data_IF_694730398358
#
_entry.id   IF_694730398358
#
_cell.length_a   1.000
_cell.length_b   1.000
_cell.length_c   1.000
_cell.angle_alpha   90.00
_cell.angle_beta   90.00
_cell.angle_gamma   90.00
#
_symmetry.space_group_name_H-M   'P 1'
#
loop_
_entity.id
_entity.type
_entity.pdbx_description
1 polymer ?
#
# COMPACT_ATOMS: atom_id res chain seq x y z
N UNK A 1 -5.61 7.78 14.61
CA UNK A 1 -5.80 6.40 14.87
C UNK A 1 -5.30 6.16 16.39
N UNK A 2 -6.03 5.08 17.02
CA UNK A 2 -5.91 4.56 18.05
C UNK A 2 -4.86 3.27 18.51
N UNK A 3 -3.50 4.07 18.92
CA UNK A 3 -2.32 3.11 19.33
C UNK A 3 -2.13 2.45 20.18
N UNK A 4 -1.82 1.67 19.93
CA UNK A 4 -1.83 0.54 21.46
C UNK A 4 -0.54 1.03 22.45
N UNK A 5 -1.26 1.28 23.45
CA UNK A 5 -0.40 2.41 24.88
C UNK A 5 0.18 0.96 25.17
N UNK A 6 1.29 1.53 25.27
CA UNK A 6 2.36 0.34 26.12
C UNK A 6 1.96 0.63 27.25
N UNK A 7 1.69 -1.00 28.06
CA UNK A 7 2.04 -1.27 29.21
C UNK A 7 2.90 -1.29 30.14
N UNK A 8 3.34 -0.03 31.14
CA UNK A 8 4.43 0.12 31.59
C UNK A 8 4.21 -1.21 32.87
N UNK A 9 5.64 -1.84 32.99
CA UNK A 9 5.84 -3.25 34.30
C UNK A 9 4.98 -2.63 35.49
N UNK A 10 4.13 -3.41 35.79
CA UNK A 10 3.13 -3.46 37.42
C UNK A 10 2.04 -2.66 37.00
N UNK A 11 1.68 -2.29 35.72
CA UNK A 11 0.42 -1.82 36.11
C UNK A 11 -0.48 -2.62 35.34
N UNK A 12 -2.10 -2.91 35.47
CA UNK A 12 -2.90 -3.73 34.37
C UNK A 12 -2.84 -3.67 33.07
N UNK A 13 -3.53 -4.12 32.38
CA UNK A 13 -3.94 -4.16 30.76
C UNK A 13 -5.15 -3.72 31.23
N UNK A 14 -5.79 -2.66 30.33
CA UNK A 14 -7.00 -2.30 30.93
C UNK A 14 -7.67 -2.86 29.86
N UNK A 15 -9.09 -2.44 29.37
CA UNK A 15 -10.10 -2.89 28.40
C UNK A 15 -9.80 -1.92 27.17
N UNK A 16 -9.36 -0.78 27.38
CA UNK A 16 -9.04 0.52 26.47
C UNK A 16 -7.82 0.23 25.48
N UNK A 17 -6.67 -0.90 26.48
CA UNK A 17 -5.26 -1.35 25.53
C UNK A 17 -5.69 -2.42 25.02
N UNK A 18 -6.59 -3.49 25.60
CA UNK A 18 -6.98 -4.84 24.89
C UNK A 18 -7.78 -4.20 23.55
N UNK A 19 -8.95 -3.01 23.70
CA UNK A 19 -9.37 -3.07 22.35
C UNK A 19 -8.76 -2.12 21.74
N UNK A 20 -7.67 -1.36 21.91
CA UNK A 20 -7.00 -0.63 21.07
C UNK A 20 -6.14 -1.44 20.41
N UNK A 21 -5.63 -2.85 21.02
CA UNK A 21 -4.40 -4.01 20.43
C UNK A 21 -5.79 -4.50 19.54
N UNK A 22 -6.69 -5.07 19.37
CA UNK A 22 -7.73 -5.97 18.91
C UNK A 22 -7.82 -4.33 17.46
N UNK A 23 -8.20 -3.02 17.64
CA UNK A 23 -8.18 -2.36 16.75
C UNK A 23 -7.26 -2.19 15.61
N UNK A 24 -6.20 -1.99 15.98
CA UNK A 24 -4.66 -1.84 15.26
C UNK A 24 -4.62 -3.50 14.59
N UNK A 25 -4.71 -4.84 15.40
CA UNK A 25 -4.75 -5.77 14.02
C UNK A 25 -5.60 -5.79 13.78
N UNK A 26 -7.20 -5.56 13.52
CA UNK A 26 -8.16 -5.60 12.56
C UNK A 26 -8.14 -4.96 11.39
N UNK A 27 -7.71 -3.43 11.66
CA UNK A 27 -7.39 -2.56 10.70
C UNK A 27 -6.04 -2.31 10.08
N UNK A 28 -5.15 -3.23 10.58
CA UNK A 28 -3.72 -3.74 9.92
C UNK A 28 -4.28 -4.83 8.65
N UNK A 29 -5.13 -5.76 8.85
CA UNK A 29 -5.14 -6.45 7.88
C UNK A 29 -6.92 -6.48 7.03
N UNK A 30 -7.39 -5.90 7.53
CA UNK A 30 -8.66 -5.74 6.69
C UNK A 30 -9.16 -4.19 6.21
N UNK A 31 -8.80 -3.36 6.35
CA UNK A 31 -9.11 -1.73 5.99
C UNK A 31 -8.27 -2.16 4.35
N UNK A 32 -8.77 -1.08 3.48
CA UNK A 32 -8.28 -0.82 2.21
C UNK A 32 -8.19 0.92 2.34
N UNK A 33 -7.28 0.99 1.85
CA UNK A 33 -6.64 2.67 1.84
C UNK A 33 -6.34 3.44 0.70
N UNK A 34 -7.18 4.69 0.43
CA UNK A 34 -7.37 5.42 -0.19
C UNK A 34 -5.50 6.03 0.11
N UNK A 35 -4.93 6.36 -1.32
CA UNK A 35 -4.27 7.30 -1.18
C UNK A 35 -4.45 9.06 -1.70
N UNK A 36 -4.30 9.98 -1.85
CA UNK A 36 -4.39 11.24 -2.21
C UNK A 36 -3.10 11.19 -3.62
N UNK A 37 -4.12 11.48 -4.89
CA UNK A 37 -3.25 11.80 -6.22
C UNK A 37 -2.43 12.80 -5.60
N UNK A 38 -1.38 12.56 -6.27
CA UNK A 38 -0.19 13.54 -6.39
C UNK A 38 1.05 13.56 -7.40
N UNK A 39 1.34 14.56 -7.25
CA UNK A 39 3.20 14.53 -8.43
C UNK A 39 4.08 13.19 -8.24
N UNK A 40 4.18 13.11 -7.02
CA UNK A 40 4.43 11.71 -5.96
C UNK A 40 3.43 10.93 -4.66
N UNK A 41 3.03 10.00 -5.42
CA UNK A 41 2.31 9.24 -4.49
C UNK A 41 3.07 8.39 -3.58
N UNK A 42 2.97 8.82 -1.83
CA UNK A 42 4.02 7.76 -1.25
C UNK A 42 3.23 7.18 -0.60
N UNK A 43 2.95 6.00 -0.54
CA UNK A 43 2.27 4.74 0.23
C UNK A 43 3.33 4.36 1.50
N UNK A 44 2.79 5.22 2.53
CA UNK A 44 3.42 4.85 4.17
C UNK A 44 2.49 3.67 4.64
N UNK A 45 3.48 2.46 4.48
CA UNK A 45 3.23 1.43 4.96
C UNK A 45 3.07 1.08 6.80
N UNK A 46 3.78 2.22 7.37
CA UNK A 46 3.30 1.88 8.83
C UNK A 46 2.10 2.36 9.18
N UNK A 47 1.52 3.39 8.18
CA UNK A 47 -0.25 3.54 8.39
C UNK A 47 -0.76 2.73 8.69
N UNK A 48 -1.31 2.02 9.88
CA UNK A 48 -2.26 1.01 9.68
C UNK A 48 -3.72 1.31 9.56
N UNK A 49 -4.09 2.54 9.91
CA UNK A 49 -5.36 2.94 9.43
C UNK A 49 -5.60 2.96 7.95
N UNK A 50 -4.61 2.83 7.02
CA UNK A 50 -4.68 2.06 5.67
C UNK A 50 -5.07 0.89 5.22
N UNK A 51 -4.68 0.26 6.37
CA UNK A 51 -4.41 -1.40 6.01
C UNK A 51 -2.84 -1.73 4.86
N UNK A 52 -3.13 -3.24 4.60
CA UNK A 52 -2.49 -3.57 3.39
C UNK A 52 -2.81 -3.53 2.15
N UNK A 53 -4.03 -2.86 1.57
CA UNK A 53 -4.69 -2.65 0.45
C UNK A 53 -4.87 -1.12 0.42
N UNK A 54 -4.34 -0.70 -0.69
CA UNK A 54 -3.71 0.64 -0.99
C UNK A 54 -4.40 0.79 -2.48
N UNK A 55 -5.09 2.09 -2.76
CA UNK A 55 -5.55 2.63 -3.72
C UNK A 55 -5.17 3.97 -4.31
N UNK A 56 -5.11 4.23 -5.46
CA UNK A 56 -4.57 5.58 -6.03
C UNK A 56 -5.31 5.84 -7.17
N UNK A 57 -6.13 6.92 -7.64
CA UNK A 57 -6.86 7.17 -8.77
C UNK A 57 -5.68 8.07 -9.03
N UNK A 58 -5.51 8.07 -10.58
CA UNK A 58 -4.52 8.65 -10.97
C UNK A 58 -4.98 9.22 -11.57
N UNK A 59 -5.02 11.24 -11.62
CA UNK A 59 -4.97 12.20 -12.52
C UNK A 59 -4.13 12.71 -13.32
N UNK A 60 -2.92 12.02 -13.44
CA UNK A 60 -1.60 12.44 -14.31
C UNK A 60 -0.78 11.62 -14.44
N UNK A 61 0.54 11.58 -14.88
CA UNK A 61 1.51 10.54 -14.85
C UNK A 61 2.60 10.90 -13.42
N UNK A 62 2.61 9.95 -12.94
CA UNK A 62 2.68 9.90 -11.45
C UNK A 62 4.03 9.37 -10.90
N UNK A 63 4.79 9.39 -10.22
CA UNK A 63 5.45 8.52 -9.31
C UNK A 63 5.61 8.08 -7.71
N UNK A 64 5.37 6.97 -7.71
CA UNK A 64 4.91 6.24 -6.62
C UNK A 64 6.10 6.10 -5.51
N UNK A 65 6.00 6.10 -4.22
CA UNK A 65 7.00 5.70 -3.29
C UNK A 65 6.39 5.21 -2.03
N UNK A 66 7.32 4.57 -1.53
CA UNK A 66 6.87 3.62 -0.20
C UNK A 66 7.99 4.32 0.79
N UNK A 67 7.25 4.30 2.09
CA UNK A 67 7.84 4.82 3.27
C UNK A 67 7.49 3.84 4.55
N UNK A 68 8.45 3.61 5.10
CA UNK A 68 7.70 3.18 6.38
C UNK A 68 7.31 1.69 6.16
N UNK A 69 8.07 0.54 5.79
CA UNK A 69 7.82 -0.58 5.34
C UNK A 69 9.33 -1.45 6.37
N UNK A 70 8.51 -2.36 6.53
CA UNK A 70 9.27 -3.57 7.31
C UNK A 70 9.16 -4.55 6.07
N UNK A 71 10.82 -5.59 6.57
CA UNK A 71 11.11 -6.65 5.86
C UNK A 71 9.80 -7.54 6.69
N UNK A 72 9.40 -8.33 5.11
CA UNK A 72 8.35 -9.28 5.28
C UNK A 72 6.97 -8.97 4.90
N UNK A 73 7.40 -7.65 5.14
CA UNK A 73 5.55 -6.91 4.74
C UNK A 73 5.39 -7.43 3.45
N UNK A 74 3.81 -7.62 3.33
CA UNK A 74 3.08 -7.83 2.04
C UNK A 74 1.83 -6.91 1.99
N UNK A 75 1.85 -6.09 0.62
CA UNK A 75 0.60 -4.78 0.35
C UNK A 75 0.52 -5.15 -1.03
N UNK A 76 -0.94 -4.65 -1.28
CA UNK A 76 -1.18 -4.63 -2.32
C UNK A 76 -1.23 -2.83 -2.78
N UNK A 77 -1.18 -2.55 -3.97
CA UNK A 77 -1.31 -1.53 -4.52
C UNK A 77 -2.77 -1.52 -5.56
N UNK A 78 -3.52 -0.93 -5.66
CA UNK A 78 -4.53 -0.94 -6.83
C UNK A 78 -4.63 0.67 -7.88
N UNK A 79 -4.39 0.28 -8.71
CA UNK A 79 -4.15 1.90 -9.70
C UNK A 79 -5.18 1.57 -10.60
N UNK A 80 -5.68 2.98 -10.81
CA UNK A 80 -6.94 3.38 -11.18
C UNK A 80 -6.75 4.68 -11.65
N UNK A 81 -7.40 4.25 -13.36
CA UNK A 81 -7.15 4.99 -14.29
C UNK A 81 -8.11 6.10 -14.36
N UNK A 82 -8.27 7.71 -14.09
CA UNK A 82 -9.63 8.69 -14.21
C UNK A 82 -10.25 8.20 -14.92
N UNK A 83 -11.28 9.74 -15.32
CA UNK A 83 -12.10 9.19 -16.35
C UNK A 83 -11.01 10.05 -17.97
N UNK A 84 -10.31 10.04 -17.50
CA UNK A 84 -9.36 10.62 -19.44
C UNK A 84 -8.58 9.30 -19.89
N UNK A 85 -8.08 8.90 -19.04
CA UNK A 85 -7.18 7.51 -19.12
C UNK A 85 -5.73 8.11 -19.30
N UNK A 86 -4.66 6.70 -19.88
CA UNK A 86 -4.08 7.16 -20.25
C UNK A 86 -2.66 6.93 -19.56
N UNK A 87 -2.87 6.96 -18.26
CA UNK A 87 -1.82 7.72 -16.93
C UNK A 87 -1.34 6.42 -17.00
N UNK A 88 0.45 6.90 -16.61
CA UNK A 88 1.53 6.43 -16.42
C UNK A 88 1.97 6.66 -14.89
N UNK A 89 2.75 5.18 -14.39
CA UNK A 89 3.82 5.65 -12.99
C UNK A 89 4.74 5.60 -13.09
N UNK A 90 5.86 5.90 -12.94
CA UNK A 90 6.81 5.48 -11.98
C UNK A 90 7.08 5.11 -11.14
N UNK A 91 7.61 3.41 -10.84
CA UNK A 91 7.80 2.78 -10.22
C UNK A 91 8.84 3.25 -8.91
N UNK A 92 8.57 2.87 -7.51
CA UNK A 92 9.82 2.78 -6.68
C UNK A 92 10.40 2.05 -6.95
N UNK A 93 12.02 2.02 -6.47
CA UNK A 93 12.83 1.17 -6.46
C UNK A 93 12.96 0.52 -5.19
N UNK A 94 13.61 -0.87 -5.08
CA UNK A 94 13.79 -1.47 -6.37
C UNK A 94 12.96 -2.76 -5.99
N UNK A 95 12.18 -2.92 -7.73
CA UNK A 95 11.33 -3.82 -8.10
C UNK A 95 11.72 -5.15 -8.75
N UNK A 96 11.85 -6.44 -8.44
CA UNK A 96 11.98 -7.70 -8.86
C UNK A 96 10.60 -7.89 -9.45
N UNK A 97 10.76 -7.95 -10.89
CA UNK A 97 9.12 -8.23 -11.52
C UNK A 97 9.49 -9.70 -12.11
N UNK A 98 8.50 -10.26 -11.98
CA UNK A 98 8.71 -11.12 -13.23
C UNK A 98 9.17 -11.33 -14.61
N UNK A 99 10.31 -11.98 -15.17
CA UNK A 99 11.09 -12.13 -15.99
C UNK A 99 11.87 -10.83 -16.11
N UNK A 100 12.18 -10.20 -15.53
CA UNK A 100 12.26 -8.60 -15.09
C UNK A 100 12.08 -7.62 -16.18
N UNK A 101 10.65 -8.19 -16.06
CA UNK A 101 9.50 -7.36 -17.16
C UNK A 101 8.90 -6.05 -16.21
N UNK A 102 9.21 -4.94 -16.55
CA UNK A 102 8.06 -3.95 -15.51
C UNK A 102 7.11 -3.51 -16.44
N UNK A 103 5.74 -4.10 -16.01
CA UNK A 103 4.45 -4.17 -15.94
C UNK A 103 3.95 -2.71 -16.67
N UNK A 104 3.35 -2.97 -17.85
CA UNK A 104 2.88 -1.55 -18.60
C UNK A 104 1.36 -1.55 -17.87
N UNK A 105 0.72 -0.50 -17.64
CA UNK A 105 -0.51 0.11 -17.04
C UNK A 105 -1.26 -0.10 -18.13
N UNK A 106 -2.59 -0.36 -17.77
CA UNK A 106 -3.77 -0.59 -18.77
C UNK A 106 -4.38 1.05 -18.74
N UNK A 107 -4.34 1.34 -20.22
CA UNK A 107 -4.42 3.02 -20.48
C UNK A 107 -6.03 3.43 -20.39
N UNK A 108 -6.81 2.53 -20.67
CA UNK A 108 -8.32 2.46 -20.62
C UNK A 108 -8.95 3.42 -19.46
N UNK A 109 -8.98 4.29 -19.35
CA UNK A 109 -10.15 5.26 -18.89
C UNK A 109 -11.38 4.38 -17.63
N UNK A 110 -10.72 4.61 -16.31
CA UNK A 110 -11.74 4.10 -15.30
C UNK A 110 -11.50 2.21 -14.82
N UNK A 111 -10.50 1.85 -15.86
CA UNK A 111 -9.59 0.60 -15.33
C UNK A 111 -8.39 0.72 -14.31
N UNK A 112 -8.45 -0.59 -13.58
CA UNK A 112 -7.38 -0.75 -12.41
C UNK A 112 -6.59 -1.81 -12.67
N UNK A 113 -5.73 -1.77 -12.07
CA UNK A 113 -4.76 -2.33 -12.06
C UNK A 113 -4.21 -2.87 -10.82
N UNK A 114 -4.06 -4.12 -10.24
CA UNK A 114 -3.60 -4.67 -9.26
C UNK A 114 -2.22 -5.37 -9.52
N UNK A 115 -1.38 -4.95 -8.35
CA UNK A 115 -0.30 -5.39 -7.98
C UNK A 115 -0.23 -6.08 -6.13
N UNK A 116 0.88 -6.53 -6.75
CA UNK A 116 1.14 -7.45 -4.92
C UNK A 116 2.77 -6.98 -4.93
N UNK A 117 3.38 -7.03 -3.77
CA UNK A 117 4.48 -6.91 -3.05
C UNK A 117 4.79 -7.34 -1.97
N UNK A 118 6.27 -7.60 -1.67
CA UNK A 118 6.69 -8.52 -0.90
C UNK A 118 8.26 -7.68 -0.35
N UNK A 119 8.40 -6.60 0.67
CA UNK A 119 9.53 -6.51 1.05
C UNK A 119 10.44 -7.37 1.47
N UNK A 120 11.53 -7.63 0.75
CA UNK A 120 12.56 -8.38 1.00
C UNK A 120 13.51 -8.01 1.64
N UNK A 121 14.02 -6.76 1.55
CA UNK A 121 14.87 -5.81 2.53
C UNK A 121 14.40 -4.33 2.38
N UNK A 122 15.15 -3.53 2.73
CA UNK A 122 15.02 -1.78 2.86
C UNK A 122 15.06 -1.48 1.57
N UNK A 123 14.21 -1.16 0.77
CA UNK A 123 14.03 -0.31 -0.25
C UNK A 123 14.17 -1.45 -1.54
N UNK A 124 13.61 -2.52 -1.23
CA UNK A 124 13.57 -3.95 -2.45
C UNK A 124 12.63 -4.24 -2.42
N UNK A 125 12.21 -5.18 -3.64
CA UNK A 125 10.99 -5.93 -3.18
C UNK A 125 10.80 -6.70 -4.35
N UNK A 126 9.96 -7.16 -4.19
CA UNK A 126 9.48 -8.84 -4.85
C UNK A 126 7.83 -7.90 -5.78
N UNK A 127 7.69 -7.97 -6.59
CA UNK A 127 6.63 -7.31 -7.79
C UNK A 127 5.45 -8.84 -8.16
N UNK A 128 4.49 -8.66 -8.08
CA UNK A 128 3.63 -9.37 -8.81
C UNK A 128 2.06 -8.83 -9.32
N UNK A 129 2.37 -9.27 -10.71
CA UNK A 129 0.63 -8.65 -11.38
C UNK A 129 -0.55 -9.68 -10.97
N UNK A 130 -1.25 -8.86 -10.06
CA UNK A 130 -2.45 -9.78 -9.58
C UNK A 130 -3.25 -9.62 -10.49
N UNK A 131 -3.81 -8.51 -11.65
CA UNK A 131 -4.79 -8.14 -12.25
C UNK A 131 -4.94 -7.30 -13.01
N UNK A 132 -5.16 -7.03 -14.18
CA UNK A 132 -5.13 -5.66 -14.92
C UNK A 132 -6.30 -6.01 -16.00
N UNK A 133 -6.89 -4.64 -16.59
CA UNK A 133 -7.98 -4.02 -16.78
C UNK A 133 -9.07 -4.55 -16.45
N UNK A 134 -9.18 -4.12 -15.29
CA UNK A 134 -10.54 -4.86 -14.30
C UNK A 134 -11.81 -3.90 -13.89
#
# INVERSE_FOLDING_TARGET
MADSADVTAGTNATATHYNNLRKDVVLGLTVTGTETDGATVTFTLSDKTKGKIRSVTLGGNRTLAISGETVGQVFMIRIIQDGTGSRTVTWFSTIKWPDNVVPTLTTTASKIDVFGFLVTSAGNYEGFILGQNL
#
